data_IF_296218943725
#
_entry.id   IF_296218943725
#
_cell.length_a   1.000
_cell.length_b   1.000
_cell.length_c   1.000
_cell.angle_alpha   90.00
_cell.angle_beta   90.00
_cell.angle_gamma   90.00
#
_symmetry.space_group_name_H-M   'P 1'
#
loop_
_entity.id
_entity.type
_entity.pdbx_description
1 polymer ?
#
# COMPACT_ATOMS: atom_id res chain seq x y z
N UNK A 1 2.22 32.46 -26.28
CA UNK A 1 1.30 31.74 -27.66
C UNK A 1 2.00 32.04 -28.54
N UNK A 2 2.82 31.24 -29.55
CA UNK A 2 3.42 31.27 -30.45
C UNK A 2 2.29 30.52 -32.14
N UNK A 3 2.40 31.68 -32.42
CA UNK A 3 1.40 31.54 -33.94
C UNK A 3 1.97 30.61 -35.14
N UNK A 4 1.49 29.18 -35.10
CA UNK A 4 1.93 28.13 -36.25
C UNK A 4 2.12 28.48 -37.50
N UNK A 5 0.69 29.92 -37.58
CA UNK A 5 0.11 30.11 -38.99
C UNK A 5 1.01 31.26 -39.81
N UNK A 6 1.92 31.11 -38.83
CA UNK A 6 2.74 32.62 -39.58
C UNK A 6 4.66 32.40 -39.86
N UNK A 7 4.93 30.92 -39.16
CA UNK A 7 6.11 30.52 -39.20
C UNK A 7 6.28 29.31 -38.83
N UNK A 8 7.56 28.62 -40.42
CA UNK A 8 7.37 27.15 -40.37
C UNK A 8 8.32 26.36 -39.28
N UNK A 9 9.02 27.29 -38.40
CA UNK A 9 10.00 27.36 -37.42
C UNK A 9 10.08 27.96 -35.96
N UNK A 10 9.88 27.60 -34.79
CA UNK A 10 9.55 27.81 -33.42
C UNK A 10 11.09 29.42 -33.27
N UNK A 11 10.25 30.66 -33.32
CA UNK A 11 11.29 31.55 -33.56
C UNK A 11 12.50 31.40 -31.49
N UNK A 12 12.05 31.02 -31.14
CA UNK A 12 12.63 30.53 -29.67
C UNK A 12 13.58 29.11 -29.72
N UNK A 13 12.97 28.17 -29.93
CA UNK A 13 13.76 27.08 -30.27
C UNK A 13 14.54 26.36 -31.33
N UNK A 14 13.96 27.29 -32.31
CA UNK A 14 14.32 26.24 -33.61
C UNK A 14 13.92 25.11 -33.71
N UNK A 15 12.91 24.70 -33.27
CA UNK A 15 12.35 23.22 -33.65
C UNK A 15 11.38 23.09 -34.64
N UNK A 16 11.65 22.40 -36.11
CA UNK A 16 10.42 22.18 -36.84
C UNK A 16 9.49 21.96 -36.27
N UNK A 17 8.35 22.64 -36.68
CA UNK A 17 6.56 22.26 -36.64
C UNK A 17 6.50 20.67 -36.46
N UNK A 18 6.53 19.21 -36.04
CA UNK A 18 6.46 18.07 -36.19
C UNK A 18 4.76 18.38 -36.37
N UNK A 19 4.66 17.87 -38.35
CA UNK A 19 3.37 17.19 -38.46
C UNK A 19 3.14 16.02 -38.37
N UNK A 20 2.55 16.26 -37.05
CA UNK A 20 1.60 14.75 -36.40
C UNK A 20 0.64 14.46 -37.80
N UNK A 21 1.13 13.69 -38.70
CA UNK A 21 0.00 12.80 -39.50
C UNK A 21 -0.51 11.72 -38.53
N UNK A 22 -1.58 12.11 -38.05
CA UNK A 22 -2.06 10.95 -36.89
C UNK A 22 -2.36 9.89 -38.50
N UNK A 23 -1.93 9.25 -38.43
CA UNK A 23 -1.82 7.42 -39.13
C UNK A 23 -2.61 6.83 -37.72
N UNK A 24 -3.46 6.59 -38.39
CA UNK A 24 -4.54 5.75 -37.52
C UNK A 24 -3.54 4.32 -37.73
N UNK A 25 -3.25 4.08 -37.29
CA UNK A 25 -1.96 3.30 -37.12
C UNK A 25 -2.87 2.00 -35.68
N UNK A 26 -3.42 1.15 -35.64
CA UNK A 26 -3.57 -0.10 -35.06
C UNK A 26 -3.12 0.06 -33.51
N UNK A 27 -4.31 0.70 -32.81
CA UNK A 27 -4.34 -0.03 -31.39
C UNK A 27 -4.21 -1.03 -31.51
N UNK A 28 -3.04 -1.75 -31.82
CA UNK A 28 -2.70 -3.43 -31.05
C UNK A 28 -3.05 -3.66 -29.90
N UNK A 29 -4.12 -3.96 -29.41
CA UNK A 29 -4.32 -4.37 -28.13
C UNK A 29 -2.74 -4.52 -27.51
N UNK A 30 -2.66 -3.82 -26.91
CA UNK A 30 -1.65 -3.87 -25.19
C UNK A 30 -2.37 -5.90 -25.03
N UNK A 31 -1.70 -6.72 -25.42
CA UNK A 31 -1.98 -8.00 -24.88
C UNK A 31 -2.34 -7.93 -23.39
N UNK A 32 -3.39 -8.28 -22.75
CA UNK A 32 -3.56 -8.53 -21.55
C UNK A 32 -2.47 -9.53 -21.13
N UNK A 33 -0.94 -9.33 -20.78
CA UNK A 33 -0.65 -10.44 -19.96
C UNK A 33 -1.03 -10.78 -18.57
N UNK A 34 -2.05 -11.74 -18.68
CA UNK A 34 -2.44 -12.03 -17.59
C UNK A 34 -1.37 -12.81 -16.96
N UNK A 35 -1.23 -11.65 -15.86
CA UNK A 35 -0.31 -11.98 -15.02
C UNK A 35 -0.72 -12.90 -13.94
N UNK A 36 -0.72 -14.20 -14.67
CA UNK A 36 -1.86 -15.49 -14.27
C UNK A 36 -1.49 -16.17 -12.33
N UNK A 37 -0.21 -15.67 -12.00
CA UNK A 37 0.71 -15.84 -10.99
C UNK A 37 0.37 -15.17 -9.49
N UNK A 38 -0.15 -13.93 -10.19
CA UNK A 38 -0.87 -13.47 -8.66
C UNK A 38 -2.08 -13.56 -7.86
N UNK A 39 -1.77 -14.13 -6.85
CA UNK A 39 -2.58 -14.71 -5.81
C UNK A 39 -3.27 -13.32 -5.40
N UNK A 40 -4.72 -13.07 -5.78
CA UNK A 40 -5.28 -11.51 -5.85
C UNK A 40 -6.09 -11.91 -4.53
N UNK A 41 -6.69 -10.89 -4.15
CA UNK A 41 -7.17 -11.07 -2.87
C UNK A 41 -8.81 -11.38 -3.03
N UNK A 42 -9.44 -12.09 -2.07
CA UNK A 42 -10.82 -12.30 -2.84
C UNK A 42 -11.60 -11.29 -2.99
N UNK A 43 -11.32 -9.97 -1.86
CA UNK A 43 -12.43 -9.21 -2.29
C UNK A 43 -11.64 -8.09 -3.08
N UNK A 44 -10.43 -8.14 -3.67
CA UNK A 44 -10.11 -7.19 -4.76
C UNK A 44 -10.59 -7.44 -6.12
N UNK A 45 -11.10 -8.20 -6.34
CA UNK A 45 -11.86 -8.48 -7.60
C UNK A 45 -12.73 -7.67 -8.43
N UNK A 46 -13.22 -6.75 -7.42
CA UNK A 46 -14.22 -6.17 -8.46
C UNK A 46 -13.30 -4.42 -8.57
N UNK A 47 -11.97 -4.21 -8.00
CA UNK A 47 -11.46 -3.19 -7.98
C UNK A 47 -10.15 -3.44 -7.83
N UNK A 48 -9.23 -3.22 -9.06
CA UNK A 48 -8.00 -2.99 -9.74
C UNK A 48 -6.66 -2.61 -8.39
N UNK A 49 -7.18 -2.19 -7.67
CA UNK A 49 -6.85 -1.81 -6.79
C UNK A 49 -6.74 -2.22 -4.98
N UNK A 50 -5.42 -2.88 -4.56
CA UNK A 50 -5.86 -3.73 -3.08
C UNK A 50 -6.26 -2.46 -2.34
N UNK A 51 -7.48 -2.29 -1.21
CA UNK A 51 -8.29 -0.98 -0.37
C UNK A 51 -7.45 -1.27 0.35
N UNK A 52 -6.94 0.09 1.03
CA UNK A 52 -6.11 0.42 2.04
C UNK A 52 -7.20 -0.25 3.72
N UNK A 53 -6.65 -0.72 4.30
CA UNK A 53 -7.46 -1.15 5.71
C UNK A 53 -6.94 -0.28 7.05
N UNK A 54 -5.82 0.52 6.55
CA UNK A 54 -5.25 0.99 8.20
C UNK A 54 -3.94 2.05 7.79
N UNK A 55 -3.24 2.20 8.49
CA UNK A 55 -1.91 3.19 9.22
C UNK A 55 -1.12 2.61 9.53
N UNK A 56 0.54 3.06 9.01
CA UNK A 56 1.29 3.09 10.68
C UNK A 56 1.81 4.68 10.50
N UNK A 57 1.98 4.97 11.46
CA UNK A 57 2.19 6.38 11.61
C UNK A 57 3.59 6.68 12.41
N UNK A 58 4.66 7.05 11.70
CA UNK A 58 5.96 7.35 12.27
C UNK A 58 5.91 8.06 13.43
N UNK A 59 6.27 8.05 14.45
CA UNK A 59 5.86 9.23 15.83
C UNK A 59 7.00 9.47 16.27
N UNK A 60 8.38 8.77 16.01
CA UNK A 60 10.07 8.61 16.67
C UNK A 60 10.87 7.99 15.38
N UNK A 61 11.57 8.48 15.02
CA UNK A 61 12.68 7.52 14.34
C UNK A 61 13.13 8.55 13.47
N UNK A 62 13.29 7.64 12.35
CA UNK A 62 14.15 8.52 10.85
C UNK A 62 13.47 9.01 10.05
N UNK A 63 11.91 8.58 9.91
CA UNK A 63 10.69 8.62 9.34
C UNK A 63 9.58 9.43 9.99
N UNK A 64 9.90 10.01 10.96
CA UNK A 64 8.96 10.80 11.96
C UNK A 64 8.28 11.37 10.94
N UNK A 65 6.67 11.69 11.56
CA UNK A 65 5.66 12.21 10.17
C UNK A 65 5.14 11.81 9.44
N UNK A 66 5.82 10.77 8.41
CA UNK A 66 5.23 9.65 7.80
C UNK A 66 4.62 8.35 8.26
N UNK A 67 3.59 8.15 7.45
CA UNK A 67 2.23 7.39 7.74
C UNK A 67 2.54 6.39 6.36
N UNK A 68 2.28 5.20 6.78
CA UNK A 68 2.65 3.92 5.69
C UNK A 68 1.13 3.09 5.48
N UNK A 69 0.81 3.39 4.46
CA UNK A 69 -0.54 2.41 4.14
C UNK A 69 -0.33 0.89 4.43
N UNK A 70 -1.34 0.38 5.49
CA UNK A 70 -1.95 -1.19 5.36
C UNK A 70 -2.69 -1.06 4.52
N UNK A 71 -2.59 -2.39 3.45
CA UNK A 71 -3.62 -2.57 2.70
C UNK A 71 -4.20 -4.06 2.99
N UNK A 72 -5.27 -4.23 2.07
CA UNK A 72 -5.87 -5.72 2.46
C UNK A 72 -4.87 -7.03 2.23
N UNK A 73 -4.70 -8.46 3.13
CA UNK A 73 -3.95 -9.02 3.12
C UNK A 73 -2.56 -8.93 4.18
N UNK A 74 -1.68 -9.72 3.83
CA UNK A 74 -0.47 -9.49 4.40
C UNK A 74 0.08 -8.55 3.56
N UNK A 75 0.89 -7.39 4.21
CA UNK A 75 1.85 -6.44 4.33
C UNK A 75 3.27 -6.92 5.24
N UNK A 76 4.08 -7.10 4.20
CA UNK A 76 5.75 -7.53 4.94
C UNK A 76 6.45 -5.79 5.39
N UNK A 77 6.67 -5.98 6.23
CA UNK A 77 8.10 -4.58 6.58
C UNK A 77 8.98 -5.24 6.73
N UNK A 78 10.05 -4.15 6.22
CA UNK A 78 11.31 -3.84 6.99
C UNK A 78 12.38 -2.97 5.64
N UNK A 79 13.63 -2.85 5.55
CA UNK A 79 14.68 -1.45 4.93
C UNK A 79 14.40 -2.14 3.48
N UNK A 80 14.15 -2.98 2.95
CA UNK A 80 14.46 -3.72 1.72
C UNK A 80 13.30 -2.89 0.89
N UNK A 81 14.00 -2.19 -0.58
CA UNK A 81 12.62 -1.89 -1.15
C UNK A 81 11.72 -2.86 -1.79
N UNK A 82 12.25 -4.22 -1.61
CA UNK A 82 11.35 -5.44 -1.63
C UNK A 82 10.13 -5.48 -0.96
N UNK A 83 9.68 -4.32 0.02
CA UNK A 83 8.82 -4.64 1.02
C UNK A 83 7.73 -4.29 0.83
N UNK A 84 6.28 -4.27 1.33
CA UNK A 84 5.37 -3.52 0.96
C UNK A 84 4.96 -2.36 1.69
N UNK A 85 5.87 -1.98 3.27
CA UNK A 85 5.70 -1.40 3.39
C UNK A 85 7.43 -1.24 3.99
N UNK A 86 8.26 -0.06 3.27
CA UNK A 86 10.00 0.11 3.64
C UNK A 86 10.38 0.87 4.37
N UNK A 87 10.82 0.78 5.64
CA UNK A 87 11.35 1.71 6.72
C UNK A 87 12.58 2.11 6.11
N UNK A 88 12.67 3.27 5.75
CA UNK A 88 14.44 3.34 5.70
C UNK A 88 14.90 4.35 6.81
N UNK A 89 16.21 4.95 6.74
CA UNK A 89 17.00 5.36 7.89
C UNK A 89 17.02 4.83 8.96
N UNK A 90 16.47 3.41 9.52
CA UNK A 90 17.12 2.87 10.76
C UNK A 90 17.65 1.25 10.57
N UNK A 91 18.76 1.21 10.44
CA UNK A 91 19.84 0.42 10.20
C UNK A 91 19.61 -1.05 11.44
N UNK A 92 18.93 -0.55 12.31
CA UNK A 92 18.46 -1.63 13.29
C UNK A 92 17.32 -2.47 12.93
N UNK A 93 16.35 -1.76 11.87
CA UNK A 93 15.54 -2.73 11.11
C UNK A 93 15.99 -3.90 10.14
N UNK A 94 15.36 -5.23 9.64
CA UNK A 94 16.04 -5.94 9.23
C UNK A 94 15.86 -5.83 7.64
N UNK A 95 16.28 -5.80 6.56
CA UNK A 95 16.40 -5.51 4.78
C UNK A 95 14.86 -6.09 4.83
N UNK A 96 14.23 -7.92 5.26
CA UNK A 96 13.59 -8.38 4.95
C UNK A 96 12.59 -8.53 6.06
N UNK A 97 11.35 -8.38 5.67
CA UNK A 97 10.32 -9.19 6.96
C UNK A 97 10.96 -9.53 8.38
N UNK A 98 10.69 -8.16 8.82
CA UNK A 98 11.33 -7.67 9.84
C UNK A 98 9.56 -7.58 11.10
N UNK A 99 8.84 -7.80 10.22
CA UNK A 99 7.79 -8.51 11.17
C UNK A 99 6.16 -8.24 9.82
N UNK A 100 5.19 -8.79 9.97
CA UNK A 100 4.27 -8.17 8.61
C UNK A 100 2.81 -8.23 9.75
N UNK A 101 2.03 -7.08 8.97
CA UNK A 101 0.55 -7.06 9.55
C UNK A 101 -0.23 -7.35 8.54
N UNK A 102 -1.03 -8.13 8.87
CA UNK A 102 -2.40 -8.71 8.18
C UNK A 102 -3.55 -8.26 8.58
N UNK A 103 -4.78 -7.60 7.79
CA UNK A 103 -5.76 -8.09 8.14
C UNK A 103 -6.89 -9.20 7.93
N UNK A 104 -7.81 -9.72 8.76
CA UNK A 104 -8.66 -10.79 8.11
C UNK A 104 -10.08 -9.76 8.25
N UNK A 105 -10.45 -10.02 7.03
CA UNK A 105 -12.23 -9.37 6.80
C UNK A 105 -12.96 -9.95 7.58
N UNK A 106 -12.65 -11.20 7.72
CA UNK A 106 -13.98 -12.21 7.96
C UNK A 106 -14.20 -12.05 9.88
N UNK A 107 -13.36 -11.95 10.39
CA UNK A 107 -13.37 -11.60 12.06
C UNK A 107 -13.08 -9.73 12.35
N UNK A 108 -12.54 -9.50 10.90
CA UNK A 108 -12.17 -7.44 11.29
C UNK A 108 -11.16 -7.09 11.93
N UNK A 109 -10.05 -7.96 12.13
CA UNK A 109 -9.24 -8.30 12.92
C UNK A 109 -7.81 -7.57 12.24
N UNK A 110 -7.29 -6.69 12.93
CA UNK A 110 -5.52 -6.82 12.61
C UNK A 110 -4.63 -7.98 12.98
N UNK A 111 -3.41 -8.52 12.72
CA UNK A 111 -2.80 -9.38 13.55
C UNK A 111 -1.06 -8.83 13.11
N UNK A 112 -0.49 -8.96 14.31
CA UNK A 112 0.85 -8.51 13.58
C UNK A 112 1.75 -9.66 13.67
N UNK A 113 2.46 -10.30 12.77
CA UNK A 113 3.58 -11.33 13.20
C UNK A 113 5.25 -11.02 13.03
N UNK A 114 5.72 -11.15 14.06
CA UNK A 114 7.10 -11.09 13.55
C UNK A 114 7.60 -11.76 12.35
N UNK A 115 8.78 -11.82 12.05
CA UNK A 115 9.82 -11.84 11.00
C UNK A 115 10.50 -13.31 11.34
N UNK A 116 11.55 -13.42 10.40
CA UNK A 116 12.99 -14.21 10.78
C UNK A 116 13.90 -12.95 11.38
N UNK A 117 13.46 -11.81 11.56
CA UNK A 117 14.81 -10.99 11.89
C UNK A 117 15.23 -11.22 13.79
N UNK A 118 16.54 -11.21 13.96
CA UNK A 118 16.55 -10.89 14.84
C UNK A 118 16.41 -9.78 16.45
N UNK A 119 15.96 -8.64 15.67
CA UNK A 119 15.72 -7.60 16.21
C UNK A 119 13.71 -7.69 16.80
N UNK A 120 14.02 -7.63 18.19
CA UNK A 120 12.75 -7.83 18.76
C UNK A 120 11.92 -6.29 18.23
N UNK A 121 10.85 -6.70 18.55
CA UNK A 121 9.47 -5.47 18.39
C UNK A 121 8.43 -6.05 19.26
N UNK A 122 8.24 -4.73 20.35
CA UNK A 122 7.23 -4.14 21.13
C UNK A 122 6.20 -3.74 20.66
N UNK A 123 5.14 -4.51 21.65
CA UNK A 123 3.88 -3.77 21.35
C UNK A 123 3.37 -3.02 22.69
N UNK A 124 3.27 -1.51 23.13
CA UNK A 124 2.63 -1.32 24.17
C UNK A 124 4.25 -1.65 24.72
N UNK A 125 5.13 -1.16 24.83
CA UNK A 125 6.70 -1.47 26.31
C UNK A 125 6.24 -3.63 25.59
N UNK A 126 5.26 -4.44 25.75
CA UNK A 126 5.72 -5.55 26.12
C UNK A 126 6.36 -6.08 24.49
N UNK A 127 7.39 -7.06 24.30
CA UNK A 127 8.20 -7.68 23.39
C UNK A 127 7.02 -8.92 22.69
N UNK A 128 7.23 -8.83 21.45
CA UNK A 128 6.41 -9.64 20.85
C UNK A 128 7.08 -11.05 20.14
N UNK A 129 6.79 -12.12 20.67
CA UNK A 129 7.23 -13.48 20.40
C UNK A 129 7.13 -13.98 19.11
N UNK A 130 5.37 -13.70 19.52
CA UNK A 130 4.28 -14.85 18.67
C UNK A 130 3.29 -13.74 18.19
N UNK A 131 2.37 -14.11 16.80
CA UNK A 131 1.39 -13.17 16.29
C UNK A 131 0.41 -12.98 17.75
N UNK A 132 -0.01 -11.52 17.34
CA UNK A 132 -0.54 -10.67 17.99
C UNK A 132 -1.60 -10.30 17.60
N UNK A 133 -3.14 -9.75 18.11
CA UNK A 133 -4.13 -8.99 17.60
C UNK A 133 -3.64 -7.37 17.86
N UNK A 134 -3.64 -6.71 17.06
CA UNK A 134 -3.54 -5.21 16.69
C UNK A 134 -4.55 -4.41 17.20
N UNK A 135 -4.61 -3.82 17.86
CA UNK A 135 -5.83 -2.52 18.50
C UNK A 135 -5.48 -0.92 17.92
N UNK A 136 -6.60 -0.46 17.81
CA UNK A 136 -6.37 0.68 17.27
C UNK A 136 -5.60 1.99 18.44
N UNK A 137 -4.51 2.06 17.92
CA UNK A 137 -3.52 3.62 18.55
C UNK A 137 -2.69 2.44 19.33
N UNK A 138 -2.17 1.03 18.97
CA UNK A 138 -1.01 0.56 20.07
C UNK A 138 0.47 1.28 19.59
N UNK A 139 1.17 1.17 20.05
CA UNK A 139 2.48 1.36 19.84
C UNK A 139 3.50 0.43 19.26
N UNK A 140 3.70 0.51 18.15
CA UNK A 140 4.58 -0.20 17.82
C UNK A 140 5.79 0.13 17.75
N UNK A 141 6.99 -0.84 18.32
CA UNK A 141 8.42 -0.26 18.58
C UNK A 141 9.14 -1.14 17.51
N UNK A 142 9.66 -0.83 16.57
CA UNK A 142 10.68 -1.28 15.81
C UNK A 142 11.64 -1.09 15.38
N UNK A 143 12.67 -1.66 15.77
CA UNK A 143 14.08 -1.13 15.90
C UNK A 143 14.46 0.07 16.97
N UNK A 144 14.81 1.32 15.92
CA UNK A 144 15.18 2.62 16.96
C UNK A 144 13.50 3.43 16.77
N UNK A 145 12.55 3.30 16.04
CA UNK A 145 11.45 3.49 15.07
C UNK A 145 9.93 3.47 16.16
N UNK A 146 9.25 4.56 16.30
CA UNK A 146 7.76 4.27 16.85
C UNK A 146 6.78 4.48 16.12
N UNK A 147 5.69 3.83 16.41
CA UNK A 147 4.60 3.66 15.06
C UNK A 147 3.47 3.76 16.15
N UNK A 148 2.60 4.54 15.80
CA UNK A 148 1.00 4.38 15.80
C UNK A 148 0.11 3.62 14.80
N UNK A 149 -0.47 2.77 15.15
CA UNK A 149 -1.54 1.72 14.68
C UNK A 149 -2.87 2.61 14.25
N UNK A 150 -3.35 2.43 13.52
CA UNK A 150 -4.66 3.33 13.16
C UNK A 150 -5.22 2.34 12.04
N UNK A 151 -6.49 1.63 12.46
CA UNK A 151 -7.01 1.20 11.49
C UNK A 151 -8.28 2.23 11.14
N UNK A 152 -8.75 1.77 9.72
CA UNK A 152 -9.66 2.36 8.92
C UNK A 152 -10.84 1.30 8.79
N UNK A 153 -10.13 -0.33 8.84
CA UNK A 153 -11.38 -1.31 8.86
C UNK A 153 -11.81 -1.99 9.97
N UNK A 154 -12.44 -2.17 10.35
CA UNK A 154 -12.90 -3.01 11.76
C UNK A 154 -14.34 -3.15 12.19
N UNK A 155 -15.25 -2.76 13.39
CA UNK A 155 -16.31 -2.88 13.81
C UNK A 155 -17.17 -2.01 12.91
N UNK A 156 -16.46 -0.56 12.77
CA UNK A 156 -17.39 0.32 12.40
C UNK A 156 -17.21 0.47 10.98
N UNK A 157 -16.38 0.39 10.14
CA UNK A 157 -16.25 0.25 9.07
C UNK A 157 -15.61 -1.16 7.81
N UNK A 158 -15.80 -1.69 6.87
CA UNK A 158 -15.22 -2.34 6.38
C UNK A 158 -15.83 -2.11 4.68
N UNK A 159 -14.73 -2.42 3.82
CA UNK A 159 -14.93 -2.48 2.70
C UNK A 159 -16.46 -3.34 2.22
N UNK A 160 -16.27 -4.17 2.77
CA UNK A 160 -17.48 -5.56 2.54
C UNK A 160 -18.30 -5.43 3.07
N UNK A 161 -18.93 -4.46 4.02
CA UNK A 161 -20.26 -3.77 4.27
C UNK A 161 -21.75 -3.70 3.66
N UNK A 162 -21.46 -3.17 2.45
CA UNK A 162 -22.52 -2.85 1.74
C UNK A 162 -23.00 -4.15 0.79
N UNK A 163 -22.10 -4.99 0.61
CA UNK A 163 -22.93 -6.35 0.11
C UNK A 163 -24.38 -7.20 0.71
N UNK A 164 -23.63 -6.69 2.40
CA UNK A 164 -24.55 -7.34 3.05
C UNK A 164 -26.18 -7.05 3.72
N UNK A 165 -26.35 -5.51 3.05
CA UNK A 165 -27.42 -5.20 3.33
C UNK A 165 -28.76 -5.09 1.78
N UNK A 166 -27.86 -5.61 0.51
CA UNK A 166 -28.68 -5.55 -0.57
C UNK A 166 -29.49 -6.90 -0.39
N UNK A 167 -29.10 -8.15 0.09
CA UNK A 167 -29.56 -9.61 0.33
C UNK A 167 -30.87 -10.30 1.20
N UNK A 168 -31.33 -8.86 2.13
CA UNK A 168 -32.55 -8.91 3.08
C UNK A 168 -33.83 -7.78 2.45
N UNK A 169 -33.80 -7.30 1.36
CA UNK A 169 -35.46 -6.38 1.06
C UNK A 169 -35.70 -7.21 -0.46
N UNK A 170 -35.35 -8.64 -0.73
CA UNK A 170 -35.97 -9.62 -1.18
C UNK A 170 -37.21 -10.45 -0.53
N UNK A 171 -37.77 -10.39 0.37
CA UNK A 171 -38.67 -11.29 0.66
C UNK A 171 -40.21 -10.94 1.14
#
# INVERSE_FOLDING_TARGET
MYDVSRYATCPYCKSEGLDMEIKEDKINLVEEMEDDDKTMAYWSKDVNIDPVVGWLTCIEGAEKGKDFRIVSERNFIGRGDDMDIQLTGDNSISRKNHCSISYNPKKRIFMITPGQANGLIYIDNEALYDTRELKAYNLIEIGESKFIFVNLCGENFDWNKEKSKSDKEVL
#
